data_IF_209700687153
#
_entry.id   IF_209700687153
#
_cell.length_a   1.000
_cell.length_b   1.000
_cell.length_c   1.000
_cell.angle_alpha   90.00
_cell.angle_beta   90.00
_cell.angle_gamma   90.00
#
_symmetry.space_group_name_H-M   'P 1'
#
loop_
_entity.id
_entity.type
_entity.pdbx_description
1 polymer ?
#
# COMPACT_ATOMS: atom_id res chain seq x y z
N UNK A 1 44.66 31.16 -19.97
CA UNK A 1 44.00 30.10 -20.00
C UNK A 1 43.18 29.58 -20.80
N UNK A 2 43.46 28.55 -21.51
CA UNK A 2 43.40 27.41 -23.18
C UNK A 2 42.16 27.74 -22.79
N UNK A 3 41.20 28.01 -24.11
CA UNK A 3 40.63 27.19 -25.01
C UNK A 3 40.82 26.41 -26.11
N UNK A 4 40.57 25.51 -26.01
CA UNK A 4 41.08 24.05 -27.33
C UNK A 4 40.19 24.79 -28.52
N UNK A 5 40.73 24.74 -29.59
CA UNK A 5 40.02 25.06 -31.20
C UNK A 5 39.57 23.19 -31.34
N UNK A 6 38.02 22.60 -32.09
CA UNK A 6 37.81 21.89 -33.12
C UNK A 6 37.20 22.50 -34.27
N UNK A 7 38.05 21.38 -34.80
CA UNK A 7 38.30 21.96 -36.54
C UNK A 7 36.48 21.78 -36.80
N UNK A 8 35.73 22.84 -37.59
CA UNK A 8 34.65 22.56 -38.76
C UNK A 8 35.40 22.07 -40.21
N UNK A 9 34.93 20.68 -40.54
CA UNK A 9 34.95 20.28 -41.73
C UNK A 9 34.69 20.84 -42.73
N UNK A 10 34.97 22.04 -43.48
CA UNK A 10 34.51 22.34 -44.71
C UNK A 10 34.21 21.58 -45.88
N UNK A 11 33.61 21.55 -46.23
CA UNK A 11 33.06 20.90 -47.39
C UNK A 11 32.03 22.02 -48.48
N UNK A 12 32.40 22.30 -48.88
CA UNK A 12 32.16 23.96 -49.83
C UNK A 12 33.00 22.89 -51.20
N UNK A 13 31.80 22.40 -52.14
CA UNK A 13 31.75 22.05 -53.34
C UNK A 13 31.49 23.03 -54.12
N UNK A 14 32.33 24.34 -54.86
CA UNK A 14 32.28 25.22 -55.86
C UNK A 14 30.68 24.21 -57.03
N UNK A 15 29.88 24.67 -57.32
CA UNK A 15 28.53 24.33 -58.13
C UNK A 15 28.84 25.90 -59.21
N UNK A 16 29.45 25.35 -60.60
CA UNK A 16 29.57 26.24 -61.51
C UNK A 16 28.36 26.36 -62.36
N UNK A 17 27.76 27.68 -61.99
CA UNK A 17 26.43 27.61 -62.20
C UNK A 17 26.02 27.87 -63.96
N UNK A 18 26.79 26.98 -64.55
CA UNK A 18 27.00 27.71 -66.40
C UNK A 18 26.88 25.75 -67.00
N UNK A 19 26.25 25.49 -66.46
CA UNK A 19 26.17 23.39 -67.01
C UNK A 19 24.72 23.21 -67.00
N UNK A 20 24.59 22.67 -68.30
CA UNK A 20 23.25 22.45 -69.20
C UNK A 20 22.78 21.61 -67.51
N UNK A 21 21.33 21.95 -67.67
CA UNK A 21 20.73 20.85 -66.52
C UNK A 21 20.62 19.32 -66.66
N UNK A 22 21.33 18.75 -65.68
CA UNK A 22 21.91 16.84 -66.22
C UNK A 22 20.40 16.22 -66.27
N UNK A 23 20.21 15.59 -67.24
CA UNK A 23 19.28 15.04 -67.65
C UNK A 23 18.98 14.15 -66.41
N UNK A 24 17.15 13.99 -66.26
CA UNK A 24 16.67 13.30 -65.10
C UNK A 24 16.66 12.11 -64.63
N UNK A 25 17.48 11.36 -65.35
CA UNK A 25 17.98 9.90 -65.35
C UNK A 25 19.01 9.98 -64.48
N UNK A 26 20.08 10.76 -64.95
CA UNK A 26 21.03 10.83 -64.01
C UNK A 26 20.99 10.72 -62.36
N UNK A 27 20.08 11.97 -62.42
CA UNK A 27 19.98 12.02 -61.19
C UNK A 27 19.03 10.94 -60.00
N UNK A 28 18.21 10.41 -61.56
CA UNK A 28 17.46 9.22 -60.44
C UNK A 28 19.01 8.21 -60.13
N UNK A 29 19.59 7.91 -61.18
CA UNK A 29 20.77 6.77 -60.72
C UNK A 29 21.85 6.92 -59.72
N UNK A 30 22.15 8.60 -60.05
CA UNK A 30 22.72 8.56 -58.99
C UNK A 30 22.00 8.65 -57.47
N UNK A 31 21.00 9.40 -57.38
CA UNK A 31 19.99 8.69 -55.76
C UNK A 31 19.53 7.51 -55.57
N UNK A 32 19.75 6.26 -56.68
CA UNK A 32 19.79 5.06 -56.09
C UNK A 32 20.58 4.28 -56.14
N UNK A 33 21.41 5.08 -56.70
CA UNK A 33 23.53 4.41 -56.37
C UNK A 33 23.64 4.24 -55.68
N UNK A 34 23.40 5.16 -54.44
CA UNK A 34 23.99 5.60 -52.99
C UNK A 34 22.92 4.88 -51.65
N UNK A 35 23.72 3.80 -51.27
CA UNK A 35 22.71 3.18 -50.24
C UNK A 35 22.04 3.69 -49.32
N UNK A 36 21.04 3.36 -48.97
CA UNK A 36 20.31 4.08 -48.12
C UNK A 36 19.98 4.14 -46.56
N UNK A 37 20.62 5.11 -46.79
CA UNK A 37 21.07 5.70 -45.15
C UNK A 37 20.16 5.38 -44.22
N UNK A 38 19.48 4.11 -43.64
CA UNK A 38 18.77 3.66 -42.48
C UNK A 38 19.45 3.98 -40.95
N UNK A 39 19.21 5.25 -41.22
CA UNK A 39 19.28 6.00 -39.55
C UNK A 39 18.34 5.36 -38.05
N UNK A 40 18.78 4.15 -37.59
CA UNK A 40 17.88 3.64 -36.42
C UNK A 40 18.50 4.81 -35.29
N UNK A 41 17.38 5.13 -34.71
CA UNK A 41 17.47 6.36 -33.78
C UNK A 41 18.06 5.75 -32.70
N UNK A 42 19.77 6.16 -32.23
CA UNK A 42 20.79 5.32 -30.98
C UNK A 42 19.56 5.21 -29.79
N UNK A 43 18.25 6.01 -29.77
CA UNK A 43 17.65 5.96 -28.35
C UNK A 43 15.65 5.40 -28.62
N UNK A 44 15.21 4.81 -28.58
CA UNK A 44 13.79 4.22 -28.91
C UNK A 44 13.29 6.07 -28.66
N UNK A 45 12.55 6.61 -29.18
CA UNK A 45 11.54 7.29 -29.11
C UNK A 45 10.38 7.09 -28.21
N UNK A 46 10.15 7.26 -26.67
CA UNK A 46 9.26 7.21 -25.57
C UNK A 46 8.20 7.99 -26.19
N UNK A 47 7.25 7.81 -26.53
CA UNK A 47 5.45 8.23 -26.67
C UNK A 47 5.11 8.36 -25.46
N UNK A 48 4.98 10.15 -25.14
CA UNK A 48 4.33 10.23 -24.09
C UNK A 48 3.01 9.83 -24.07
N UNK A 49 2.13 9.80 -22.75
CA UNK A 49 0.73 9.40 -22.33
C UNK A 49 0.18 9.44 -23.24
N UNK A 50 -0.05 11.20 -23.65
CA UNK A 50 -0.74 11.37 -25.13
C UNK A 50 -0.99 11.20 -26.40
N UNK A 51 1.03 11.22 -26.77
CA UNK A 51 1.05 10.31 -28.26
C UNK A 51 0.50 9.30 -28.12
N UNK A 52 0.51 8.37 -27.51
CA UNK A 52 -0.09 6.56 -27.31
C UNK A 52 -1.28 6.86 -27.86
N UNK A 53 -1.82 6.22 -28.23
CA UNK A 53 -2.83 5.67 -28.94
C UNK A 53 -3.92 5.29 -27.97
N UNK A 54 -4.74 5.97 -27.48
CA UNK A 54 -5.87 5.42 -26.94
C UNK A 54 -6.21 3.98 -26.61
N UNK A 55 -7.10 3.38 -25.51
CA UNK A 55 -7.47 2.22 -25.40
C UNK A 55 -8.52 1.82 -26.92
N UNK A 56 -9.04 2.86 -27.19
CA UNK A 56 -10.00 2.82 -28.39
C UNK A 56 -9.84 3.56 -29.14
N UNK A 57 -10.18 3.06 -30.47
CA UNK A 57 -10.28 3.45 -31.90
C UNK A 57 -11.14 4.67 -31.70
N UNK A 58 -11.06 5.45 -33.09
CA UNK A 58 -11.93 6.46 -33.01
C UNK A 58 -13.20 5.82 -33.44
N UNK A 59 -13.81 4.68 -33.87
CA UNK A 59 -14.90 3.65 -34.19
C UNK A 59 -15.43 3.41 -32.60
N UNK A 60 -14.64 3.22 -31.91
CA UNK A 60 -15.14 2.49 -30.80
C UNK A 60 -15.95 3.79 -29.51
N UNK A 61 -15.01 4.88 -29.89
CA UNK A 61 -14.96 5.64 -29.31
C UNK A 61 -16.70 6.33 -29.91
N UNK A 62 -16.48 6.67 -30.86
CA UNK A 62 -18.31 6.82 -31.10
C UNK A 62 -19.08 5.75 -30.40
N UNK A 63 -19.24 4.28 -30.48
CA UNK A 63 -19.73 3.55 -30.41
C UNK A 63 -19.98 3.78 -28.52
N UNK A 64 -18.95 3.90 -27.71
CA UNK A 64 -18.99 4.44 -26.42
C UNK A 64 -19.65 5.74 -26.20
N UNK A 65 -19.52 6.58 -26.80
CA UNK A 65 -20.04 8.01 -26.79
C UNK A 65 -21.68 7.92 -26.50
N UNK A 66 -22.36 7.26 -28.07
CA UNK A 66 -23.79 6.48 -27.80
C UNK A 66 -23.72 5.96 -26.57
N UNK A 67 -23.36 4.84 -25.88
CA UNK A 67 -23.45 4.16 -24.95
C UNK A 67 -24.02 4.88 -23.26
N UNK A 68 -22.49 5.75 -23.48
CA UNK A 68 -22.72 6.90 -22.27
C UNK A 68 -23.74 8.06 -22.54
N UNK A 69 -24.27 7.95 -23.42
CA UNK A 69 -25.61 8.77 -23.27
C UNK A 69 -26.74 8.58 -22.97
N UNK A 70 -26.59 7.09 -23.58
CA UNK A 70 -28.05 6.61 -22.47
C UNK A 70 -28.39 5.52 -21.77
N UNK A 71 -26.67 5.11 -21.09
CA UNK A 71 -26.85 4.24 -20.27
C UNK A 71 -25.98 4.81 -18.78
N UNK A 72 -25.38 5.98 -18.97
CA UNK A 72 -23.95 6.49 -18.25
C UNK A 72 -25.18 8.27 -17.48
N UNK A 73 -25.94 8.42 -18.04
CA UNK A 73 -27.09 9.52 -17.37
C UNK A 73 -27.34 8.57 -15.99
N UNK A 74 -26.83 8.98 -14.98
CA UNK A 74 -27.24 8.93 -13.12
C UNK A 74 -28.67 8.20 -13.34
N UNK A 75 -29.00 6.50 -13.18
CA UNK A 75 -30.95 6.34 -12.88
C UNK A 75 -31.09 7.01 -11.83
N UNK A 76 -32.58 8.13 -12.09
CA UNK A 76 -33.01 8.56 -11.15
C UNK A 76 -33.41 7.34 -10.48
N UNK A 77 -32.76 7.27 -8.88
CA UNK A 77 -33.57 6.39 -7.81
C UNK A 77 -34.52 6.87 -7.44
N UNK A 78 -35.63 6.60 -7.52
CA UNK A 78 -37.18 6.86 -6.91
C UNK A 78 -36.47 7.05 -5.66
N UNK A 79 -36.85 8.69 -5.11
CA UNK A 79 -35.97 9.07 -3.67
C UNK A 79 -37.64 7.87 -2.57
N UNK A 80 -36.65 6.74 -2.05
CA UNK A 80 -37.23 6.37 -1.10
C UNK A 80 -37.32 7.27 0.27
N UNK A 81 -38.07 7.98 0.74
CA UNK A 81 -38.26 8.52 1.83
C UNK A 81 -37.79 7.48 3.20
N UNK A 82 -36.35 7.55 3.44
CA UNK A 82 -35.82 6.98 4.25
C UNK A 82 -36.23 7.53 6.09
N UNK A 83 -37.20 6.63 7.00
CA UNK A 83 -37.43 6.91 7.88
C UNK A 83 -36.79 8.21 9.12
N UNK A 84 -36.49 9.30 8.95
CA UNK A 84 -35.18 10.37 9.25
C UNK A 84 -34.97 9.31 10.63
N UNK A 85 -34.03 9.13 10.89
CA UNK A 85 -33.24 8.45 12.13
C UNK A 85 -33.42 9.29 13.48
N UNK A 86 -34.22 9.04 14.16
CA UNK A 86 -34.26 9.42 15.47
C UNK A 86 -34.78 10.97 15.91
N UNK A 87 -36.39 11.20 15.40
CA UNK A 87 -37.57 12.12 15.87
C UNK A 87 -36.68 12.72 17.24
N UNK A 88 -36.48 11.59 18.53
CA UNK A 88 -36.40 12.12 19.87
C UNK A 88 -35.07 12.58 19.70
N UNK A 89 -34.87 14.23 20.53
CA UNK A 89 -33.74 14.29 20.87
C UNK A 89 -33.13 13.91 22.15
N UNK A 90 -33.62 12.67 22.83
CA UNK A 90 -32.91 11.44 24.09
C UNK A 90 -31.76 10.47 23.51
N UNK A 91 -32.03 10.57 22.61
CA UNK A 91 -30.92 9.37 21.31
C UNK A 91 -30.15 10.14 21.06
N UNK A 92 -28.94 9.46 21.09
CA UNK A 92 -27.46 9.67 20.68
C UNK A 92 -27.37 10.36 19.26
N UNK A 93 -28.01 9.68 18.68
CA UNK A 93 -27.97 9.89 16.95
C UNK A 93 -28.12 11.31 16.79
N UNK A 94 -29.57 12.13 17.77
CA UNK A 94 -29.89 12.88 17.47
C UNK A 94 -29.43 14.41 17.97
N UNK A 95 -28.56 13.96 19.08
CA UNK A 95 -27.88 14.68 19.49
C UNK A 95 -26.98 15.63 18.24
N UNK A 96 -27.20 17.30 18.43
CA UNK A 96 -25.74 17.66 17.41
C UNK A 96 -24.71 17.76 18.41
N UNK A 97 -23.63 17.31 17.41
CA UNK A 97 -22.06 17.42 18.53
C UNK A 97 -22.33 18.54 18.52
N UNK A 98 -21.83 18.73 19.49
CA UNK A 98 -21.02 20.13 20.40
C UNK A 98 -19.57 20.27 19.12
N UNK A 99 -19.77 21.49 18.89
CA UNK A 99 -18.50 22.04 18.17
C UNK A 99 -17.88 22.74 19.48
N UNK A 100 -16.98 21.95 19.54
CA UNK A 100 -15.70 22.79 20.78
C UNK A 100 -14.61 23.49 19.86
N UNK A 101 -14.82 25.22 20.87
CA UNK A 101 -13.77 25.82 19.98
C UNK A 101 -12.78 25.38 20.36
N UNK A 102 -11.58 25.96 19.66
CA UNK A 102 -9.94 25.36 19.50
C UNK A 102 -9.42 25.50 21.21
N UNK A 103 -9.87 27.40 22.01
CA UNK A 103 -9.30 27.33 22.78
C UNK A 103 -9.68 26.02 24.21
N UNK A 104 -11.35 25.83 24.39
CA UNK A 104 -11.26 25.00 25.07
C UNK A 104 -11.04 23.43 25.08
N UNK A 105 -10.48 23.18 23.70
CA UNK A 105 -10.12 21.94 23.01
C UNK A 105 -8.19 21.65 23.93
N UNK A 106 -7.52 23.24 23.84
CA UNK A 106 -6.47 23.31 24.35
C UNK A 106 -6.50 23.24 25.78
N UNK A 107 -7.50 23.61 26.46
CA UNK A 107 -7.97 23.70 27.88
C UNK A 107 -8.09 22.26 27.85
N UNK A 108 -8.96 21.76 28.28
CA UNK A 108 -9.15 20.31 28.22
C UNK A 108 -8.13 19.47 27.96
N UNK A 109 -7.21 19.63 27.04
CA UNK A 109 -5.76 18.80 26.91
C UNK A 109 -4.89 18.68 28.20
N UNK A 110 -4.79 20.16 28.09
CA UNK A 110 -3.75 20.22 29.32
C UNK A 110 -4.58 19.93 30.82
N UNK A 111 -5.59 20.12 31.09
CA UNK A 111 -6.60 19.29 32.03
C UNK A 111 -6.42 17.75 32.24
N UNK A 112 -6.22 16.77 30.72
CA UNK A 112 -6.21 15.66 31.16
C UNK A 112 -4.28 15.51 30.83
N UNK A 113 -3.88 16.19 30.67
CA UNK A 113 -2.29 15.84 30.92
C UNK A 113 -1.77 15.72 32.05
N UNK A 114 -2.42 16.62 33.13
CA UNK A 114 -2.25 16.93 34.91
C UNK A 114 -2.60 15.17 35.04
N UNK A 115 -1.89 14.80 36.08
CA UNK A 115 -2.28 13.65 36.17
C UNK A 115 -3.19 13.63 37.47
N UNK A 116 -4.91 13.07 37.20
CA UNK A 116 -5.88 13.17 37.81
C UNK A 116 -5.17 12.72 39.42
N UNK A 117 -5.53 13.52 40.57
CA UNK A 117 -5.11 13.23 41.83
C UNK A 117 -6.01 11.82 41.85
N UNK A 118 -4.82 10.62 42.26
CA UNK A 118 -5.88 9.19 42.06
C UNK A 118 -6.84 9.59 42.95
N UNK A 119 -8.21 9.16 42.95
CA UNK A 119 -9.10 8.86 44.13
C UNK A 119 -8.55 7.79 45.62
N UNK A 120 -7.47 7.96 46.29
CA UNK A 120 -6.95 7.24 46.79
C UNK A 120 -8.21 7.17 47.93
N UNK A 121 -9.32 6.04 47.76
CA UNK A 121 -10.37 5.65 48.35
C UNK A 121 -9.23 4.60 49.58
N UNK A 122 -10.06 4.49 50.86
CA UNK A 122 -9.21 3.71 52.09
C UNK A 122 -9.29 2.45 51.63
N UNK A 123 -10.05 2.26 50.53
CA UNK A 123 -10.07 0.77 50.31
C UNK A 123 -9.48 0.28 49.10
N UNK A 124 -8.27 1.43 48.40
CA UNK A 124 -7.85 1.04 46.92
C UNK A 124 -6.34 1.04 48.18
N UNK A 125 -5.71 0.91 49.44
CA UNK A 125 -3.98 1.56 49.98
C UNK A 125 -4.05 -0.03 49.40
N UNK A 126 -3.29 -0.24 48.96
CA UNK A 126 -2.45 -1.98 48.67
C UNK A 126 -0.91 -1.71 49.61
N UNK A 127 -0.95 -2.36 50.42
CA UNK A 127 0.64 -2.69 51.14
C UNK A 127 0.62 -3.79 50.68
N UNK A 128 2.00 -3.22 49.64
CA UNK A 128 3.09 -4.44 49.42
C UNK A 128 4.37 -4.38 49.68
N UNK A 129 4.22 -6.08 50.54
CA UNK A 129 6.17 -5.88 51.06
C UNK A 129 7.08 -5.59 50.19
N UNK A 130 7.91 -4.75 50.14
CA UNK A 130 9.18 -4.89 49.60
C UNK A 130 10.40 -5.70 49.77
N UNK A 131 9.89 -6.95 49.08
CA UNK A 131 10.97 -7.98 49.23
C UNK A 131 12.31 -7.76 48.62
N UNK A 132 12.98 -7.70 49.71
CA UNK A 132 14.19 -7.41 49.58
C UNK A 132 15.34 -8.32 48.31
N UNK A 133 15.02 -9.53 48.14
CA UNK A 133 15.29 -10.21 47.31
C UNK A 133 14.19 -11.86 46.85
N UNK A 134 13.97 -11.55 45.52
CA UNK A 134 13.05 -12.88 45.22
C UNK A 134 13.53 -12.85 43.77
N UNK A 135 14.46 -13.82 43.27
CA UNK A 135 14.03 -14.16 41.55
C UNK A 135 12.98 -14.82 41.99
N UNK A 136 11.78 -15.12 41.44
CA UNK A 136 11.09 -16.51 41.15
C UNK A 136 10.71 -15.34 39.50
N UNK A 137 11.34 -15.70 38.80
CA UNK A 137 10.60 -15.65 37.47
C UNK A 137 10.08 -16.46 37.20
N UNK A 138 7.99 -15.81 37.46
CA UNK A 138 6.96 -16.70 37.25
C UNK A 138 7.06 -16.35 36.11
N UNK A 139 6.85 -17.37 34.94
CA UNK A 139 7.06 -17.67 33.56
C UNK A 139 5.55 -17.36 33.56
N UNK A 140 4.88 -16.31 33.64
CA UNK A 140 3.34 -15.52 33.67
C UNK A 140 2.47 -16.07 34.19
N UNK A 141 1.67 -15.71 34.89
CA UNK A 141 0.42 -15.86 35.67
C UNK A 141 -0.19 -16.45 34.30
N UNK A 142 -1.10 -17.28 34.57
CA UNK A 142 -2.17 -18.10 33.41
C UNK A 142 -3.04 -17.33 33.87
N UNK A 143 -3.58 -16.87 32.42
CA UNK A 143 -5.03 -16.33 32.29
C UNK A 143 -6.30 -16.64 33.58
N UNK A 144 -6.24 -15.40 34.24
CA UNK A 144 -7.51 -15.63 34.90
C UNK A 144 -9.08 -15.97 34.64
N UNK A 145 -9.22 -17.36 34.88
CA UNK A 145 -11.10 -17.54 34.66
C UNK A 145 -11.89 -15.85 34.56
N UNK A 146 -12.23 -15.52 33.41
CA UNK A 146 -13.32 -14.84 33.38
C UNK A 146 -14.57 -14.79 34.49
N UNK A 147 -14.67 -13.90 35.09
CA UNK A 147 -15.60 -14.21 36.61
C UNK A 147 -17.03 -13.57 35.88
N UNK A 148 -17.81 -14.34 35.66
CA UNK A 148 -19.16 -13.47 35.03
C UNK A 148 -20.01 -14.28 34.40
N UNK A 149 -19.00 -15.37 33.14
CA UNK A 149 -20.39 -15.61 32.22
C UNK A 149 -20.68 -16.84 32.98
N UNK A 150 -21.69 -16.84 32.28
CA UNK A 150 -22.91 -17.85 33.19
C UNK A 150 -22.80 -19.21 32.16
N UNK A 151 -22.02 -19.68 31.50
CA UNK A 151 -21.63 -20.84 30.80
C UNK A 151 -20.38 -21.13 31.11
N UNK A 152 -19.97 -22.54 30.79
CA UNK A 152 -18.65 -23.10 30.88
C UNK A 152 -18.30 -23.27 29.88
N UNK A 153 -16.66 -22.42 29.45
CA UNK A 153 -16.48 -22.45 28.07
C UNK A 153 -16.63 -23.76 27.64
N UNK A 154 -15.92 -24.11 26.21
CA UNK A 154 -15.77 -25.02 25.53
C UNK A 154 -14.54 -25.94 26.19
N UNK A 155 -14.62 -26.86 26.57
CA UNK A 155 -13.05 -27.60 26.87
C UNK A 155 -11.78 -28.19 25.89
N UNK A 156 -11.22 -27.10 26.03
CA UNK A 156 -9.50 -27.22 25.03
C UNK A 156 -8.78 -27.70 25.53
N UNK A 157 -8.29 -28.71 24.52
CA UNK A 157 -7.13 -29.95 25.39
C UNK A 157 -5.73 -29.15 25.58
N UNK A 158 -5.26 -29.57 26.30
CA UNK A 158 -3.47 -28.30 26.27
C UNK A 158 -2.53 -28.33 24.98
N UNK A 159 -2.91 -30.04 24.55
CA UNK A 159 -1.79 -29.90 23.54
C UNK A 159 -2.81 -30.66 22.46
N UNK A 160 -2.75 -30.64 21.21
CA UNK A 160 -3.35 -31.19 20.39
C UNK A 160 -2.13 -32.35 19.77
N UNK A 161 -2.46 -33.91 18.91
CA UNK A 161 -1.39 -34.70 18.48
C UNK A 161 -1.23 -34.41 16.96
N UNK A 162 -1.82 -33.66 16.37
CA UNK A 162 -1.24 -33.69 15.54
C UNK A 162 -1.95 -31.96 14.66
N UNK A 163 -1.84 -31.63 13.67
CA UNK A 163 -2.37 -30.46 13.34
C UNK A 163 -3.47 -30.36 12.41
N UNK A 164 -3.95 -31.50 12.05
CA UNK A 164 -4.98 -31.65 11.39
C UNK A 164 -6.46 -31.89 12.19
N UNK A 165 -5.49 -32.51 13.46
CA UNK A 165 -6.46 -32.28 14.56
C UNK A 165 -6.98 -30.89 15.03
N UNK A 166 -5.96 -30.08 15.25
CA UNK A 166 -5.73 -28.90 15.59
C UNK A 166 -7.10 -28.09 14.65
N UNK A 167 -6.97 -28.02 13.57
CA UNK A 167 -7.79 -27.45 12.58
C UNK A 167 -8.80 -27.86 12.50
N UNK A 168 -9.65 -29.18 13.04
CA UNK A 168 -10.52 -29.91 12.64
C UNK A 168 -11.37 -29.40 13.94
N UNK A 169 -10.50 -29.03 15.25
CA UNK A 169 -11.12 -28.70 16.14
C UNK A 169 -11.75 -27.68 16.10
N UNK A 170 -11.08 -26.55 15.68
CA UNK A 170 -11.26 -25.33 15.60
C UNK A 170 -12.64 -25.10 14.30
N UNK A 171 -12.65 -25.47 13.27
CA UNK A 171 -13.47 -25.65 12.41
C UNK A 171 -14.66 -26.19 13.05
N UNK A 172 -15.02 -27.18 13.90
CA UNK A 172 -16.12 -27.59 15.03
C UNK A 172 -16.18 -26.71 15.72
N UNK A 173 -15.57 -26.05 16.61
CA UNK A 173 -15.85 -25.43 17.61
C UNK A 173 -16.86 -24.18 17.68
N UNK A 174 -17.91 -24.43 17.98
CA UNK A 174 -18.98 -23.46 17.85
C UNK A 174 -19.46 -23.50 18.86
N UNK A 175 -20.19 -22.03 19.48
CA UNK A 175 -20.57 -21.36 20.29
C UNK A 175 -21.79 -21.43 20.10
N UNK A 176 -22.77 -21.92 20.98
CA UNK A 176 -24.20 -21.42 21.05
C UNK A 176 -24.61 -19.85 20.98
N UNK A 177 -24.82 -19.50 19.94
CA UNK A 177 -25.16 -17.80 19.61
C UNK A 177 -26.45 -17.71 19.96
N UNK A 178 -26.47 -17.01 21.15
CA UNK A 178 -28.12 -16.72 21.60
C UNK A 178 -29.02 -16.02 20.44
N UNK A 179 -30.35 -15.91 20.99
CA UNK A 179 -30.97 -15.53 19.42
C UNK A 179 -31.07 -13.90 19.66
N UNK A 180 -31.10 -13.43 21.18
CA UNK A 180 -30.49 -12.13 20.68
C UNK A 180 -29.72 -11.05 20.64
N UNK A 181 -28.20 -12.52 20.28
CA UNK A 181 -27.32 -11.86 19.62
C UNK A 181 -26.78 -11.79 18.09
N UNK A 182 -28.06 -12.14 17.20
CA UNK A 182 -28.53 -12.46 15.95
C UNK A 182 -29.02 -11.39 15.43
N UNK A 183 -29.89 -11.07 16.76
CA UNK A 183 -30.66 -9.37 16.76
C UNK A 183 -29.63 -8.24 17.42
N UNK A 184 -28.84 -8.61 17.71
CA UNK A 184 -27.80 -7.21 18.47
C UNK A 184 -27.19 -6.27 17.44
N UNK A 185 -27.77 -4.71 17.74
CA UNK A 185 -27.24 -3.79 17.32
C UNK A 185 -26.47 -3.13 17.43
N UNK A 186 -24.80 -3.01 17.46
CA UNK A 186 -24.08 -2.50 18.09
C UNK A 186 -24.36 -1.06 18.75
N UNK A 187 -24.04 -0.97 20.18
CA UNK A 187 -24.47 0.34 20.66
C UNK A 187 -23.82 1.44 20.31
N UNK A 188 -25.08 2.58 20.18
CA UNK A 188 -24.53 3.81 19.71
C UNK A 188 -22.80 4.17 20.38
N UNK A 189 -22.36 4.10 21.41
CA UNK A 189 -20.91 4.13 21.93
C UNK A 189 -19.54 3.46 21.24
N UNK A 190 -20.22 1.95 20.71
CA UNK A 190 -19.31 1.20 19.96
C UNK A 190 -19.07 2.21 18.55
N UNK A 191 -20.37 2.42 17.95
CA UNK A 191 -20.39 3.62 16.93
C UNK A 191 -19.29 4.21 16.83
N UNK A 192 -19.46 5.06 18.11
CA UNK A 192 -18.48 6.60 18.39
C UNK A 192 -17.07 6.08 18.42
N UNK A 193 -16.66 4.89 18.68
CA UNK A 193 -15.33 4.42 18.96
C UNK A 193 -14.87 3.60 18.02
N UNK A 194 -15.55 3.12 16.94
CA UNK A 194 -15.46 2.55 15.79
C UNK A 194 -14.72 3.68 14.73
N UNK A 195 -15.51 4.92 15.24
CA UNK A 195 -15.12 5.99 14.16
C UNK A 195 -13.74 6.67 14.52
N UNK A 196 -13.09 6.79 13.41
CA UNK A 196 -11.48 7.18 13.33
C UNK A 196 -11.08 7.92 14.23
N UNK A 197 -10.45 8.21 14.88
CA UNK A 197 -9.99 9.36 16.36
C UNK A 197 -8.64 10.61 15.08
N UNK A 198 -10.11 11.72 15.25
CA UNK A 198 -9.35 12.36 14.50
C UNK A 198 -8.86 13.51 15.53
N UNK A 199 -7.30 12.78 15.38
CA UNK A 199 -6.03 13.96 16.15
C UNK A 199 -5.91 15.54 14.97
N UNK A 200 -5.68 16.56 16.17
CA UNK A 200 -5.75 17.51 15.30
C UNK A 200 -4.38 17.33 14.60
N UNK A 201 -4.17 18.63 13.26
CA UNK A 201 -2.96 18.43 12.81
C UNK A 201 -1.95 19.39 13.37
N UNK A 202 -1.58 18.78 14.57
CA UNK A 202 -0.03 19.63 15.28
C UNK A 202 0.84 18.94 13.87
N UNK A 203 1.46 20.14 13.22
CA UNK A 203 2.81 20.15 12.39
C UNK A 203 3.42 19.00 12.97
N UNK A 204 3.32 17.59 11.96
CA UNK A 204 4.24 16.63 12.40
C UNK A 204 5.39 17.43 12.38
N UNK A 205 6.11 16.78 13.62
CA UNK A 205 8.10 17.77 13.39
C UNK A 205 8.48 17.08 12.54
N UNK A 206 8.03 16.38 11.36
CA UNK A 206 8.64 15.94 9.70
C UNK A 206 7.76 15.78 8.97
N UNK A 207 7.92 16.61 7.67
CA UNK A 207 6.69 16.28 6.82
C UNK A 207 6.73 14.69 6.73
N UNK A 208 5.68 14.75 6.35
CA UNK A 208 5.49 12.97 5.89
C UNK A 208 5.82 12.27 4.64
N UNK A 209 6.28 11.48 4.30
CA UNK A 209 6.82 11.66 2.66
C UNK A 209 5.93 10.84 1.90
N UNK A 210 5.61 11.46 1.01
CA UNK A 210 4.63 10.41 -0.05
C UNK A 210 4.04 9.29 -0.11
N UNK A 211 3.27 8.64 0.14
CA UNK A 211 2.78 7.30 -0.10
C UNK A 211 3.63 7.14 -1.23
N UNK A 212 4.15 5.69 -1.12
CA UNK A 212 4.93 5.32 -2.43
C UNK A 212 3.16 4.69 -2.86
N UNK A 213 3.35 4.75 -4.28
CA UNK A 213 2.45 4.12 -5.29
C UNK A 213 2.42 2.30 -5.14
N UNK A 214 0.88 2.00 -4.58
CA UNK A 214 0.49 0.73 -4.78
C UNK A 214 1.36 -0.04 -5.34
N UNK A 215 1.65 -1.42 -5.05
CA UNK A 215 2.55 -2.27 -5.52
C UNK A 215 2.50 -3.00 -7.09
N UNK A 216 1.01 -2.11 -7.10
CA UNK A 216 0.69 -2.80 -8.89
C UNK A 216 0.22 -1.60 -9.49
N UNK A 217 0.91 -0.77 -8.87
CA UNK A 217 0.66 0.18 -10.16
C UNK A 217 1.61 0.53 -10.98
N UNK A 218 2.76 0.31 -9.89
CA UNK A 218 4.11 0.40 -10.89
C UNK A 218 4.62 -0.68 -12.09
N UNK A 219 4.97 -0.65 -12.96
CA UNK A 219 4.90 -2.05 -13.96
C UNK A 219 6.39 -2.64 -13.23
N UNK A 220 6.50 -4.08 -13.49
CA UNK A 220 6.93 -5.02 -12.78
C UNK A 220 8.54 -4.51 -13.14
N UNK A 221 9.57 -4.61 -12.61
CA UNK A 221 11.05 -3.80 -13.27
C UNK A 221 10.97 -5.16 -14.31
N UNK A 222 11.37 -4.41 -15.05
CA UNK A 222 11.73 -5.38 -16.73
C UNK A 222 12.98 -6.84 -16.34
N UNK A 223 12.44 -7.67 -16.55
CA UNK A 223 13.00 -9.24 -16.55
C UNK A 223 14.16 -8.87 -17.27
N UNK A 224 15.53 -8.59 -16.58
CA UNK A 224 16.91 -8.93 -16.76
C UNK A 224 17.21 -10.20 -16.91
N UNK A 225 17.50 -10.66 -17.91
CA UNK A 225 18.08 -12.15 -18.02
C UNK A 225 19.67 -11.87 -16.96
N UNK A 226 19.95 -12.49 -16.33
CA UNK A 226 21.40 -12.46 -15.70
C UNK A 226 22.81 -11.80 -16.54
N UNK A 227 23.41 -11.30 -16.20
CA UNK A 227 24.64 -11.12 -17.05
C UNK A 227 25.72 -12.68 -16.74
N UNK A 228 26.45 -12.96 -17.71
CA UNK A 228 27.41 -13.72 -17.53
C UNK A 228 28.18 -14.11 -16.22
N UNK A 229 28.28 -12.98 -15.46
CA UNK A 229 28.58 -12.96 -14.30
C UNK A 229 27.59 -13.28 -13.15
N UNK A 230 26.71 -12.32 -13.21
CA UNK A 230 25.08 -12.75 -12.49
C UNK A 230 25.05 -14.42 -12.80
N UNK A 231 25.31 -14.98 -13.64
CA UNK A 231 24.50 -16.55 -13.67
C UNK A 231 26.02 -17.36 -13.08
N UNK A 232 27.10 -17.28 -13.42
CA UNK A 232 27.78 -17.80 -12.25
C UNK A 232 28.16 -17.66 -11.25
N UNK A 233 27.54 -16.39 -10.19
CA UNK A 233 27.15 -16.22 -8.96
C UNK A 233 25.81 -17.64 -8.52
N UNK A 234 24.84 -16.95 -9.17
CA UNK A 234 23.70 -17.63 -9.76
C UNK A 234 23.79 -19.57 -9.16
N UNK A 235 24.89 -19.46 -10.15
CA UNK A 235 24.97 -21.36 -10.13
C UNK A 235 25.69 -21.66 -8.83
N UNK A 236 26.69 -20.88 -8.41
CA UNK A 236 27.45 -21.05 -7.35
C UNK A 236 26.60 -20.87 -6.12
N UNK A 237 25.63 -20.27 -6.28
CA UNK A 237 24.27 -20.31 -4.98
C UNK A 237 23.77 -21.35 -5.23
N UNK A 238 23.59 -22.05 -6.21
CA UNK A 238 22.33 -23.01 -6.61
C UNK A 238 23.18 -24.65 -5.88
N UNK A 239 24.84 -24.79 -6.25
CA UNK A 239 25.27 -25.66 -6.26
C UNK A 239 25.86 -25.94 -4.30
N UNK A 240 25.79 -24.41 -3.39
CA UNK A 240 25.68 -23.88 -2.03
C UNK A 240 24.36 -24.84 -1.64
N UNK A 241 23.37 -24.40 -2.26
CA UNK A 241 21.75 -24.73 -1.52
C UNK A 241 21.85 -25.92 -1.35
N UNK A 242 22.44 -26.52 -2.49
CA UNK A 242 22.24 -28.23 -2.99
C UNK A 242 22.92 -29.19 -1.98
N UNK A 243 23.99 -28.42 -1.04
CA UNK A 243 24.32 -29.12 -0.16
C UNK A 243 23.37 -29.52 1.43
N UNK A 244 23.89 -30.47 2.09
CA UNK A 244 23.20 -30.65 2.91
C UNK A 244 23.50 -30.00 4.52
N UNK A 245 22.69 -29.53 4.98
CA UNK A 245 22.58 -28.34 6.14
C UNK A 245 23.81 -28.39 7.09
N UNK A 246 24.08 -30.03 7.21
CA UNK A 246 24.90 -30.35 8.20
C UNK A 246 26.62 -29.68 7.73
N UNK A 247 27.00 -28.64 7.91
CA UNK A 247 28.21 -28.08 7.27
C UNK A 247 28.96 -28.11 9.01
N UNK A 248 30.52 -28.16 8.13
CA UNK A 248 31.37 -28.04 9.15
C UNK A 248 31.01 -26.43 9.41
N UNK A 249 31.77 -25.09 9.77
CA UNK A 249 31.21 -23.87 10.74
C UNK A 249 32.33 -23.26 9.53
N UNK A 250 33.25 -23.70 9.18
CA UNK A 250 34.84 -22.85 8.51
C UNK A 250 35.03 -23.23 7.34
N UNK A 251 34.18 -22.96 6.26
CA UNK A 251 34.88 -22.85 4.78
C UNK A 251 34.18 -22.03 4.36
N UNK A 252 34.59 -21.09 4.07
CA UNK A 252 34.63 -19.85 3.79
C UNK A 252 35.76 -19.20 3.04
N UNK A 253 35.79 -18.62 1.90
CA UNK A 253 36.67 -18.18 1.39
C UNK A 253 38.19 -18.66 1.19
N UNK A 254 38.54 -19.37 0.12
CA UNK A 254 39.45 -19.48 -1.01
C UNK A 254 39.15 -20.32 -2.22
N UNK A 255 38.73 -19.89 -3.25
CA UNK A 255 38.95 -20.44 -4.38
C UNK A 255 38.17 -19.38 -5.33
#
# INVERSE_FOLDING_TARGET
MSNEDEPREADGGDKDENAPPEPSWVAWVERNARPVKRCRPKVERQLTRWQKAGPMSKKDWRKFFEWALEKAMPKEVPMVEQPVPCTEKILPCARAKREMEMEELMEKMENLSKPLPRKVTPKHVYYREEFHYSPVIVWGQPAKHDKGRPFRGPFMPCCFVNKDIEDDYWAQLRFPVRPSALKARPTARILSLAKPHIMPPNPPHCPIPEKPVAALDEPPPKRKKFTPRGWRLHQIRLIYLSKPVSRPEFEYFYM
#
